data_IF_753452055796
#
_entry.id   IF_753452055796
#
_cell.length_a   1.000
_cell.length_b   1.000
_cell.length_c   1.000
_cell.angle_alpha   90.00
_cell.angle_beta   90.00
_cell.angle_gamma   90.00
#
_symmetry.space_group_name_H-M   'P 1'
#
loop_
_entity.id
_entity.type
_entity.pdbx_description
1 polymer ?
#
# COMPACT_ATOMS: atom_id res chain seq x y z
N UNK A 1 26.55 -22.52 -8.94
CA UNK A 1 25.01 -22.97 -8.29
C UNK A 1 24.39 -22.87 -9.45
N UNK A 2 23.30 -22.79 -10.31
CA UNK A 2 22.77 -22.79 -11.31
C UNK A 2 21.95 -21.63 -10.92
N UNK A 3 21.84 -20.16 -12.13
CA UNK A 3 21.42 -19.54 -11.53
C UNK A 3 19.96 -18.81 -12.40
N UNK A 4 19.08 -18.73 -11.08
CA UNK A 4 17.65 -18.19 -12.06
C UNK A 4 17.80 -17.62 -13.56
N UNK A 5 16.85 -18.31 -13.76
CA UNK A 5 16.39 -17.54 -15.76
C UNK A 5 16.66 -16.29 -15.23
N UNK A 6 16.72 -15.66 -16.20
CA UNK A 6 16.73 -13.94 -16.30
C UNK A 6 15.34 -13.10 -16.04
N UNK A 7 14.28 -13.90 -16.53
CA UNK A 7 12.78 -13.06 -15.65
C UNK A 7 12.49 -13.61 -14.39
N UNK A 8 13.42 -14.41 -13.64
CA UNK A 8 13.49 -14.62 -12.07
C UNK A 8 14.31 -13.48 -11.76
N UNK A 9 15.21 -13.27 -11.89
CA UNK A 9 16.10 -12.37 -11.64
C UNK A 9 15.28 -11.40 -11.60
N UNK A 10 14.72 -10.84 -12.77
CA UNK A 10 14.13 -9.85 -12.91
C UNK A 10 12.59 -9.77 -11.48
N UNK A 11 11.98 -10.89 -12.07
CA UNK A 11 10.89 -11.11 -10.43
C UNK A 11 11.53 -10.78 -9.11
N UNK A 12 12.62 -11.36 -9.00
CA UNK A 12 13.10 -11.17 -7.73
C UNK A 12 13.61 -9.93 -7.34
N UNK A 13 14.32 -9.15 -7.89
CA UNK A 13 14.49 -7.80 -7.56
C UNK A 13 13.24 -6.96 -7.83
N UNK A 14 12.22 -6.88 -8.57
CA UNK A 14 11.49 -6.47 -8.42
C UNK A 14 10.16 -6.50 -7.20
N UNK A 15 10.45 -8.22 -6.78
CA UNK A 15 9.71 -8.50 -5.49
C UNK A 15 10.77 -7.61 -4.21
N UNK A 16 11.66 -7.57 -4.34
CA UNK A 16 12.68 -6.82 -3.26
C UNK A 16 12.61 -5.43 -3.18
N UNK A 17 12.10 -4.51 -4.22
CA UNK A 17 11.64 -3.00 -3.93
C UNK A 17 10.09 -3.18 -3.30
N UNK A 18 9.35 -4.23 -3.67
CA UNK A 18 7.81 -4.60 -3.57
C UNK A 18 7.55 -5.47 -1.94
N UNK A 19 8.58 -5.75 -1.23
CA UNK A 19 8.64 -7.01 -0.53
C UNK A 19 7.12 -7.13 0.40
N UNK A 20 6.24 -6.26 0.79
CA UNK A 20 4.90 -6.21 1.76
C UNK A 20 3.88 -6.10 0.69
N UNK A 21 4.22 -6.57 -0.75
CA UNK A 21 3.26 -6.41 -1.28
C UNK A 21 3.00 -7.57 -2.34
N UNK A 22 1.99 -8.36 -2.64
CA UNK A 22 1.80 -9.46 -3.34
C UNK A 22 2.26 -9.11 -5.03
N UNK A 23 3.19 -9.45 -5.54
CA UNK A 23 3.66 -8.82 -6.45
C UNK A 23 3.30 -9.49 -7.82
N UNK A 24 2.08 -8.90 -8.61
CA UNK A 24 1.16 -9.55 -10.06
C UNK A 24 2.11 -9.61 -10.71
N UNK A 25 2.55 -10.23 -11.46
CA UNK A 25 3.56 -10.22 -12.62
C UNK A 25 3.31 -10.47 -13.96
N UNK A 26 3.00 -9.68 -14.53
CA UNK A 26 2.74 -10.15 -16.31
C UNK A 26 3.37 -10.85 -16.75
N UNK A 27 2.87 -12.14 -17.33
CA UNK A 27 3.30 -13.36 -18.21
C UNK A 27 2.36 -13.39 -19.47
N UNK A 28 2.08 -12.67 -20.34
CA UNK A 28 1.39 -13.20 -21.99
C UNK A 28 0.22 -12.89 -21.19
N UNK A 29 -0.87 -13.87 -21.21
CA UNK A 29 -2.11 -13.47 -20.68
C UNK A 29 -2.55 -13.56 -19.02
N UNK A 30 -1.85 -13.79 -18.18
CA UNK A 30 -1.85 -14.07 -16.72
C UNK A 30 -1.45 -12.95 -16.27
N UNK A 31 -1.22 -13.05 -15.15
CA UNK A 31 -0.58 -12.42 -13.96
C UNK A 31 0.05 -13.89 -13.31
N UNK A 32 1.16 -14.06 -13.14
CA UNK A 32 1.40 -14.64 -11.81
C UNK A 32 2.45 -14.41 -10.86
N UNK A 33 1.96 -15.41 -9.40
CA UNK A 33 3.01 -14.59 -8.95
C UNK A 33 3.33 -16.28 -7.79
N UNK A 34 5.00 -16.19 -7.05
CA UNK A 34 5.86 -16.94 -7.40
C UNK A 34 6.15 -17.31 -5.89
N UNK A 35 6.56 -18.07 -5.14
CA UNK A 35 7.48 -18.58 -3.48
C UNK A 35 6.40 -18.19 -2.79
N UNK A 36 6.03 -17.02 -1.90
CA UNK A 36 5.61 -16.98 -0.60
C UNK A 36 4.08 -16.59 -0.87
N UNK A 37 4.09 -15.38 -2.07
CA UNK A 37 3.13 -14.83 -2.85
C UNK A 37 1.96 -15.32 -3.50
N UNK A 38 2.63 -16.84 -3.97
CA UNK A 38 1.92 -18.04 -4.76
C UNK A 38 1.64 -18.99 -3.38
N UNK A 39 1.96 -18.97 -2.18
CA UNK A 39 1.54 -19.70 -1.23
C UNK A 39 0.17 -19.57 -0.38
N UNK A 40 0.24 -17.66 -0.08
CA UNK A 40 -0.35 -17.07 0.79
C UNK A 40 -1.94 -17.02 -0.57
N UNK A 41 -1.75 -16.15 -1.73
CA UNK A 41 -2.38 -16.32 -2.72
C UNK A 41 -3.61 -17.35 -2.86
N UNK A 42 -2.59 -18.52 -3.39
CA UNK A 42 -3.28 -19.92 -3.23
C UNK A 42 -4.60 -20.29 -2.52
N UNK A 43 -3.82 -20.25 -1.42
CA UNK A 43 -4.95 -20.23 -0.04
C UNK A 43 -5.63 -19.08 0.07
N UNK A 44 -6.12 -17.85 -0.14
CA UNK A 44 -6.90 -17.04 0.33
C UNK A 44 -8.13 -17.27 -0.70
N UNK A 45 -7.25 -17.29 -2.38
CA UNK A 45 -8.14 -17.42 -3.36
C UNK A 45 -8.64 -18.52 -4.02
N UNK A 46 -8.55 -19.43 -2.91
CA UNK A 46 -8.78 -21.09 -3.30
C UNK A 46 -8.14 -21.17 -4.97
N UNK A 47 -6.77 -20.98 -5.16
CA UNK A 47 -6.35 -21.00 -6.75
C UNK A 47 -5.36 -22.58 -6.72
N UNK A 48 -5.10 -23.41 -7.97
CA UNK A 48 -4.18 -24.35 -7.94
C UNK A 48 -2.76 -23.43 -7.57
N UNK A 49 -2.29 -24.20 -6.60
CA UNK A 49 -0.57 -24.44 -6.72
C UNK A 49 -0.17 -24.93 -7.04
N UNK A 50 0.72 -25.07 -8.19
CA UNK A 50 2.10 -25.23 -8.96
C UNK A 50 2.66 -24.97 -9.15
N UNK A 51 4.33 -25.52 -9.95
CA UNK A 51 5.35 -25.37 -10.15
C UNK A 51 5.83 -24.81 -11.08
N UNK A 52 6.95 -23.53 -10.91
CA UNK A 52 7.32 -23.31 -12.58
C UNK A 52 9.08 -23.71 -12.51
N UNK A 53 9.40 -24.05 -13.71
CA UNK A 53 10.88 -23.94 -13.84
C UNK A 53 11.58 -22.82 -14.13
N UNK A 54 12.33 -23.05 -13.34
CA UNK A 54 13.04 -21.40 -13.17
C UNK A 54 14.86 -21.27 -12.79
N UNK A 55 15.01 -22.61 -13.64
CA UNK A 55 16.33 -22.73 -13.67
C UNK A 55 17.53 -23.16 -12.26
N UNK A 56 16.54 -23.75 -10.90
CA UNK A 56 17.24 -24.31 -9.79
C UNK A 56 16.37 -25.80 -9.94
N UNK A 57 17.19 -26.63 -9.13
CA UNK A 57 16.66 -28.27 -8.73
C UNK A 57 15.35 -28.07 -8.55
N UNK A 58 14.92 -27.68 -7.63
CA UNK A 58 13.38 -26.97 -7.01
C UNK A 58 12.87 -26.29 -8.03
N UNK A 59 11.92 -26.75 -8.50
CA UNK A 59 10.65 -25.95 -9.09
C UNK A 59 10.16 -24.65 -7.99
N UNK A 60 9.70 -23.57 -8.48
CA UNK A 60 9.28 -22.38 -7.58
C UNK A 60 7.78 -22.62 -8.06
N UNK A 61 7.06 -22.36 -6.36
CA UNK A 61 5.48 -22.54 -6.45
C UNK A 61 4.98 -21.08 -6.91
N UNK A 62 3.79 -21.27 -7.63
CA UNK A 62 3.18 -20.40 -8.55
C UNK A 62 1.99 -21.11 -8.70
N UNK A 63 1.30 -19.67 -8.89
CA UNK A 63 -0.36 -19.50 -8.87
C UNK A 63 -0.60 -18.13 -9.88
N UNK A 64 -1.73 -18.46 -10.80
CA UNK A 64 -1.61 -16.97 -11.53
C UNK A 64 -3.37 -17.37 -11.51
N UNK A 65 -3.74 -15.74 -11.97
CA UNK A 65 -4.53 -15.51 -12.73
C UNK A 65 -5.25 -14.62 -13.93
N UNK A 66 -5.99 -15.15 -14.72
CA UNK A 66 -6.26 -14.49 -16.45
C UNK A 66 -6.47 -12.41 -15.90
N UNK A 67 -5.78 -12.40 -16.91
CA UNK A 67 -5.64 -10.46 -17.08
C UNK A 67 -7.01 -10.07 -16.83
N UNK A 68 -7.77 -10.78 -17.57
CA UNK A 68 -8.91 -10.28 -17.83
C UNK A 68 -10.05 -10.19 -16.51
N UNK A 69 -9.77 -11.48 -15.69
CA UNK A 69 -10.37 -11.27 -14.28
C UNK A 69 -9.43 -10.92 -13.12
N UNK A 70 -8.17 -9.74 -13.55
CA UNK A 70 -7.13 -9.42 -12.26
C UNK A 70 -8.01 -8.97 -11.30
N UNK A 71 -8.30 -7.72 -11.91
CA UNK A 71 -9.26 -7.00 -10.82
C UNK A 71 -10.35 -7.60 -10.19
N UNK A 72 -11.20 -8.81 -10.38
CA UNK A 72 -11.94 -9.19 -9.17
C UNK A 72 -10.52 -10.51 -8.23
N UNK A 73 -9.64 -10.42 -8.34
CA UNK A 73 -8.70 -11.01 -7.63
C UNK A 73 -7.90 -9.87 -6.54
N UNK A 74 -7.46 -8.95 -7.24
CA UNK A 74 -6.77 -7.93 -6.66
C UNK A 74 -8.18 -7.60 -5.11
N UNK A 75 -9.01 -7.16 -5.80
CA UNK A 75 -10.17 -6.61 -4.86
C UNK A 75 -10.49 -7.55 -3.82
N UNK A 76 -10.44 -9.02 -4.09
CA UNK A 76 -10.72 -10.03 -3.26
C UNK A 76 -9.50 -10.19 -1.79
N UNK A 77 -8.00 -10.20 -2.50
CA UNK A 77 -7.25 -9.82 -1.65
C UNK A 77 -6.95 -8.65 -0.91
N UNK A 78 -6.93 -7.27 -1.39
CA UNK A 78 -7.22 -6.07 -1.05
C UNK A 78 -8.07 -5.94 0.34
N UNK A 79 -9.67 -6.74 0.17
CA UNK A 79 -9.94 -6.89 1.04
C UNK A 79 -9.91 -7.81 2.49
N UNK A 80 -9.16 -8.65 1.80
CA UNK A 80 -8.76 -9.07 2.95
C UNK A 80 -7.58 -9.10 4.08
N UNK A 81 -7.18 -7.27 3.28
CA UNK A 81 -5.95 -6.82 3.61
C UNK A 81 -4.57 -6.46 3.29
N UNK A 82 -4.39 -7.44 2.11
CA UNK A 82 -3.05 -7.36 1.40
C UNK A 82 -2.58 -6.24 0.46
N UNK A 83 -1.81 -5.41 0.33
CA UNK A 83 -1.50 -4.96 -0.73
C UNK A 83 -0.84 -5.73 -2.18
N UNK A 84 -1.03 -5.33 -3.40
CA UNK A 84 -0.94 -6.00 -4.30
C UNK A 84 -0.05 -5.06 -5.73
N UNK A 85 1.04 -5.08 -5.95
CA UNK A 85 2.03 -4.62 -6.85
C UNK A 85 1.54 -5.05 -8.39
N UNK A 86 1.03 -3.89 -8.94
CA UNK A 86 0.85 -4.72 -10.43
C UNK A 86 2.17 -4.49 -11.65
N UNK A 87 2.63 -5.78 -11.56
CA UNK A 87 3.67 -5.27 -12.34
C UNK A 87 3.52 -5.68 -14.35
N UNK A 88 3.54 -4.69 -14.88
CA UNK A 88 3.14 -4.73 -16.49
C UNK A 88 4.01 -5.15 -17.78
N UNK A 89 3.76 -5.70 -18.95
CA UNK A 89 4.62 -5.26 -19.91
C UNK A 89 4.99 -4.29 -20.58
N UNK A 90 5.70 -3.49 -20.62
CA UNK A 90 5.39 -1.83 -21.51
C UNK A 90 5.73 -2.14 -23.03
N UNK A 91 6.27 -3.47 -23.40
CA UNK A 91 6.63 -3.54 -24.94
C UNK A 91 5.61 -4.99 -25.25
N UNK A 92 5.50 -5.00 -26.30
CA UNK A 92 4.93 -6.28 -27.01
C UNK A 92 5.92 -7.20 -27.45
N UNK A 93 5.97 -8.47 -26.53
CA UNK A 93 6.58 -9.71 -26.89
C UNK A 93 7.16 -9.85 -28.29
N UNK A 94 6.35 -10.03 -29.10
CA UNK A 94 6.96 -9.67 -30.59
C UNK A 94 7.51 -8.63 -31.25
N UNK A 95 7.92 -7.68 -30.83
CA UNK A 95 8.90 -6.46 -31.20
C UNK A 95 9.54 -6.42 -30.42
N UNK A 96 9.77 -6.88 -28.87
CA UNK A 96 10.99 -6.60 -28.13
C UNK A 96 12.29 -7.41 -28.58
N UNK A 97 12.69 -7.29 -28.58
CA UNK A 97 14.63 -7.32 -29.00
C UNK A 97 15.04 -7.58 -27.58
N UNK A 98 15.22 -9.15 -27.30
CA UNK A 98 15.93 -9.53 -25.93
C UNK A 98 14.42 -9.53 -24.68
N UNK A 99 14.61 -8.97 -23.40
CA UNK A 99 13.75 -9.73 -22.49
C UNK A 99 12.81 -8.42 -22.05
N UNK A 100 11.75 -8.94 -22.67
CA UNK A 100 10.14 -7.45 -21.91
C UNK A 100 10.60 -6.86 -21.25
N UNK A 101 10.55 -5.79 -21.04
CA UNK A 101 10.36 -4.30 -20.24
C UNK A 101 9.64 -4.80 -19.56
N UNK A 102 9.57 -4.71 -18.16
CA UNK A 102 8.27 -4.72 -16.73
C UNK A 102 8.71 -3.62 -15.84
N UNK A 103 7.10 -3.02 -15.61
CA UNK A 103 7.46 -2.10 -14.95
C UNK A 103 6.44 -2.37 -13.61
N UNK A 104 6.34 -2.17 -12.32
CA UNK A 104 5.30 -1.39 -11.13
C UNK A 104 4.93 -0.47 -11.78
N UNK A 105 3.41 -0.50 -12.18
CA UNK A 105 2.76 0.30 -12.61
C UNK A 105 1.44 1.30 -11.48
N UNK A 106 1.58 0.43 -10.45
CA UNK A 106 0.52 0.59 -9.63
C UNK A 106 0.51 -0.02 -8.76
N UNK A 107 0.62 0.60 -7.28
CA UNK A 107 0.41 -0.62 -6.21
C UNK A 107 -1.01 -0.13 -5.73
N UNK A 108 -1.93 -1.17 -5.63
CA UNK A 108 -3.27 -1.56 -4.82
C UNK A 108 -3.12 -1.59 -3.51
N UNK A 109 -3.85 -0.50 -2.68
CA UNK A 109 -4.37 -0.99 -1.04
C UNK A 109 -5.21 -0.99 -0.55
N UNK A 110 -5.33 -1.32 0.81
CA UNK A 110 -7.30 -1.28 1.29
C UNK A 110 -7.61 0.40 1.16
N UNK A 111 -6.64 1.38 1.18
CA UNK A 111 -6.96 2.59 1.50
C UNK A 111 -6.98 3.27 0.05
N UNK A 112 -6.47 3.08 -1.33
CA UNK A 112 -6.58 3.56 -2.72
C UNK A 112 -7.34 2.72 -3.46
N UNK A 113 -7.87 1.49 -2.88
CA UNK A 113 -8.89 1.08 -4.18
C UNK A 113 -10.01 1.33 -3.86
N UNK A 114 -9.87 2.29 -5.17
CA UNK A 114 -11.41 3.30 -6.05
C UNK A 114 -12.22 1.69 -6.53
N UNK A 115 -12.16 0.69 -6.35
CA UNK A 115 -12.77 0.32 -7.10
C UNK A 115 -14.90 -0.50 -6.77
N UNK A 116 -15.64 0.17 -7.56
CA UNK A 116 -17.14 0.21 -7.39
C UNK A 116 -17.41 -1.07 -6.68
N UNK A 117 -17.45 -2.54 -7.86
CA UNK A 117 -17.78 -3.58 -7.59
C UNK A 117 -17.48 -3.90 -5.94
N UNK A 118 -17.02 -3.83 -5.02
CA UNK A 118 -16.53 -3.91 -3.96
C UNK A 118 -16.61 -3.04 -2.55
N UNK A 119 -16.64 -1.58 -2.96
CA UNK A 119 -16.98 -0.58 -2.39
C UNK A 119 -18.67 -0.65 -1.57
N UNK A 120 -19.14 -0.69 -0.87
CA UNK A 120 -20.37 -0.19 -0.58
C UNK A 120 -20.44 1.50 -0.49
N UNK A 121 -21.56 1.66 -2.16
CA UNK A 121 -21.39 3.22 -2.61
C UNK A 121 -21.97 4.21 -1.35
N UNK A 122 -22.52 3.50 -0.15
CA UNK A 122 -22.71 4.47 0.41
C UNK A 122 -21.69 4.93 1.72
N UNK A 123 -20.44 4.79 1.63
CA UNK A 123 -19.51 4.49 2.50
C UNK A 123 -17.97 4.95 1.74
N UNK A 124 -17.63 5.97 2.29
CA UNK A 124 -16.24 6.57 2.46
C UNK A 124 -14.90 5.61 2.99
N UNK A 125 -14.13 5.27 1.82
CA UNK A 125 -12.22 4.66 1.94
C UNK A 125 -11.82 5.56 2.41
N UNK A 126 -11.98 5.76 3.78
CA UNK A 126 -10.83 6.54 4.71
C UNK A 126 -9.60 5.65 4.84
N UNK A 127 -8.62 6.34 4.81
CA UNK A 127 -7.02 5.86 4.72
C UNK A 127 -6.46 7.04 6.24
N UNK A 128 -5.97 6.54 6.75
CA UNK A 128 -5.19 7.37 7.94
C UNK A 128 -3.70 7.32 8.35
N UNK A 129 -3.25 8.48 8.35
CA UNK A 129 -1.44 8.06 9.07
C UNK A 129 -1.47 8.90 10.29
N UNK A 130 -0.63 8.31 11.09
CA UNK A 130 -0.61 8.73 12.56
C UNK A 130 0.86 8.47 12.98
N UNK A 131 1.18 9.57 13.24
CA UNK A 131 3.04 9.67 14.08
C UNK A 131 2.83 10.33 15.05
N UNK A 132 3.54 9.63 16.14
CA UNK A 132 3.93 9.72 17.46
C UNK A 132 5.47 10.30 17.04
N UNK A 133 5.41 11.74 17.73
CA UNK A 133 6.60 12.43 18.17
C UNK A 133 6.52 12.83 19.50
N UNK A 134 7.67 12.91 20.39
CA UNK A 134 7.13 14.06 21.54
C UNK A 134 6.44 13.94 22.37
N UNK A 135 5.52 12.43 22.36
CA UNK A 135 4.03 12.14 23.63
C UNK A 135 2.92 13.05 22.48
N UNK A 136 3.42 13.68 21.38
CA UNK A 136 2.14 14.52 20.57
C UNK A 136 1.63 13.34 19.59
N UNK A 137 0.52 13.07 18.96
CA UNK A 137 -0.15 12.44 18.03
C UNK A 137 -0.70 13.48 16.65
N UNK A 138 -0.05 13.06 15.64
CA UNK A 138 -0.43 14.08 14.54
C UNK A 138 -1.35 12.93 13.84
N UNK A 139 -2.20 13.19 13.38
CA UNK A 139 -3.03 12.40 12.56
C UNK A 139 -3.70 13.24 11.24
N UNK A 140 -3.67 12.64 10.09
CA UNK A 140 -4.35 13.12 8.92
C UNK A 140 -4.86 11.64 8.26
N UNK A 141 -5.99 12.54 7.56
CA UNK A 141 -7.22 11.17 6.94
C UNK A 141 -7.61 11.62 5.64
N UNK A 142 -7.35 10.98 4.63
CA UNK A 142 -7.72 11.52 3.08
C UNK A 142 -8.67 10.01 2.84
N UNK A 143 -9.79 10.67 1.72
CA UNK A 143 -10.26 9.66 1.09
C UNK A 143 -9.81 9.91 -0.52
N UNK A 144 -8.97 8.65 -1.07
CA UNK A 144 -8.39 8.89 -2.28
C UNK A 144 -9.77 9.31 -3.33
N UNK A 145 -10.55 8.91 -2.87
CA UNK A 145 -11.88 8.73 -4.19
C UNK A 145 -12.79 10.37 -4.40
N UNK A 146 -12.95 10.94 -2.41
CA UNK A 146 -13.61 12.46 -2.89
C UNK A 146 -12.46 13.61 -2.67
N UNK A 147 -11.53 12.88 -2.47
CA UNK A 147 -9.97 14.33 -2.18
C UNK A 147 -10.69 14.91 -1.10
N UNK A 148 -11.41 14.35 -0.25
CA UNK A 148 -11.22 14.53 1.07
C UNK A 148 -10.17 14.61 1.73
N UNK A 149 -9.50 15.41 2.55
CA UNK A 149 -8.31 15.69 3.16
C UNK A 149 -7.86 16.57 4.70
N UNK A 150 -7.96 15.71 5.77
CA UNK A 150 -7.75 16.11 7.02
C UNK A 150 -6.47 16.07 7.57
N UNK A 151 -6.77 17.09 8.42
CA UNK A 151 -5.41 16.71 9.84
C UNK A 151 -5.72 17.67 10.58
N UNK A 152 -5.29 16.78 12.22
CA UNK A 152 -5.24 17.35 13.66
C UNK A 152 -4.09 16.98 13.88
N UNK A 153 -4.50 17.10 15.42
CA UNK A 153 -3.49 16.85 16.31
C UNK A 153 -4.08 16.50 17.82
N UNK A 154 -3.91 15.39 18.70
CA UNK A 154 -3.95 14.87 19.58
C UNK A 154 -3.11 14.44 20.78
N UNK A 155 -3.70 14.91 22.13
CA UNK A 155 -2.98 14.62 23.29
C UNK A 155 -2.67 13.13 23.97
N UNK A 156 -3.34 11.82 23.11
CA UNK A 156 -3.15 10.63 23.59
C UNK A 156 -4.09 9.77 23.00
N UNK A 157 -4.15 8.63 23.55
CA UNK A 157 -4.36 7.80 22.71
C UNK A 157 -6.04 7.38 22.71
N UNK A 158 -6.92 7.99 23.52
CA UNK A 158 -8.43 8.20 23.88
C UNK A 158 -8.96 8.63 22.57
N UNK A 159 -8.51 9.62 23.01
CA UNK A 159 -8.67 10.56 21.21
C UNK A 159 -8.74 10.09 20.18
N UNK A 160 -7.27 9.20 19.51
CA UNK A 160 -7.26 8.23 18.86
C UNK A 160 -8.26 7.51 18.11
N UNK A 161 -8.72 6.73 19.32
CA UNK A 161 -9.68 5.60 19.24
C UNK A 161 -11.29 6.44 18.43
N UNK A 162 -11.39 7.44 19.34
CA UNK A 162 -12.75 8.14 18.93
C UNK A 162 -12.53 8.23 17.62
N UNK A 163 -11.38 9.12 16.92
CA UNK A 163 -11.15 9.48 15.36
C UNK A 163 -10.98 8.19 14.57
N UNK A 164 -10.37 6.94 15.23
CA UNK A 164 -10.67 6.12 14.11
C UNK A 164 -12.10 5.67 14.10
N UNK A 165 -12.82 5.66 15.42
CA UNK A 165 -14.40 5.02 15.41
C UNK A 165 -14.86 5.94 14.68
N UNK A 166 -15.30 6.98 14.19
CA UNK A 166 -15.14 8.41 13.60
C UNK A 166 -15.29 8.13 11.91
N UNK A 167 -13.90 7.87 12.02
CA UNK A 167 -13.64 8.12 10.05
C UNK A 167 -13.94 6.48 9.85
N UNK A 168 -13.58 5.21 10.49
CA UNK A 168 -13.46 4.24 10.23
C UNK A 168 -12.71 4.09 8.77
N UNK A 169 -10.87 4.08 8.94
CA UNK A 169 -10.25 4.13 7.96
C UNK A 169 -10.17 2.58 7.42
N UNK A 170 -10.05 1.97 6.60
CA UNK A 170 -9.45 0.80 5.87
C UNK A 170 -8.24 0.40 5.87
N UNK A 171 -7.44 1.53 5.87
CA UNK A 171 -6.08 1.66 6.00
C UNK A 171 -5.55 2.61 6.98
N UNK A 172 -4.10 2.27 7.77
CA UNK A 172 -3.54 3.12 8.85
C UNK A 172 -2.04 2.80 8.58
N UNK A 173 -1.22 4.01 8.02
CA UNK A 173 0.13 4.00 8.27
C UNK A 173 0.41 4.93 9.22
N UNK A 174 1.70 4.04 10.26
CA UNK A 174 2.28 4.86 11.29
C UNK A 174 3.61 4.56 10.94
N UNK A 175 4.53 5.39 12.14
CA UNK A 175 5.86 6.06 12.22
C UNK A 175 6.20 4.50 13.49
N UNK A 176 7.67 4.15 13.22
CA UNK A 176 8.46 3.21 13.84
C UNK A 176 7.75 3.79 15.43
N UNK A 177 7.84 4.86 15.97
CA UNK A 177 7.65 5.63 17.31
C UNK A 177 6.69 5.05 17.94
N UNK A 178 5.22 5.33 17.26
CA UNK A 178 3.92 4.81 17.72
C UNK A 178 3.61 3.37 17.77
N UNK A 179 4.12 2.32 17.11
CA UNK A 179 3.98 0.99 17.15
C UNK A 179 5.07 0.60 18.17
N UNK A 180 5.68 1.54 18.98
CA UNK A 180 6.69 1.52 20.51
C UNK A 180 6.25 2.45 21.53
N UNK A 181 5.08 3.24 21.32
CA UNK A 181 4.22 4.08 22.07
C UNK A 181 3.81 3.63 23.22
N UNK A 182 3.04 1.83 23.18
CA UNK A 182 2.31 1.26 23.96
C UNK A 182 0.81 1.88 23.52
N UNK A 183 0.50 2.82 23.07
CA UNK A 183 -0.88 3.16 22.55
C UNK A 183 -1.33 1.23 21.56
N UNK A 184 -2.25 0.54 22.32
CA UNK A 184 -2.83 -0.11 21.73
C UNK A 184 -4.47 -0.03 20.81
N UNK A 185 -4.24 -0.21 19.50
CA UNK A 185 -4.85 -0.58 18.22
C UNK A 185 -6.03 -1.89 18.43
N UNK A 186 -5.19 -2.94 18.83
CA UNK A 186 -5.75 -4.17 18.58
C UNK A 186 -7.36 -4.69 18.70
N UNK A 187 -7.72 -4.38 19.83
CA UNK A 187 -9.59 -4.21 19.95
C UNK A 187 -10.23 -3.39 19.10
N UNK A 188 -9.75 -2.24 18.55
CA UNK A 188 -10.40 -1.49 17.05
C UNK A 188 -9.90 -1.84 15.70
N UNK A 189 -8.93 -2.82 15.90
CA UNK A 189 -8.55 -3.16 14.50
C UNK A 189 -9.55 -4.30 13.71
N UNK A 190 -9.24 -5.17 15.09
CA UNK A 190 -10.45 -6.77 15.47
C UNK A 190 -11.78 -6.16 14.76
N UNK A 191 -12.63 -5.01 15.42
CA UNK A 191 -13.59 -4.85 15.30
C UNK A 191 -13.60 -4.45 13.69
N UNK A 192 -12.87 -2.97 13.10
CA UNK A 192 -13.18 -2.46 11.32
C UNK A 192 -12.18 -3.21 10.29
N UNK A 193 -11.49 -4.54 11.20
CA UNK A 193 -10.61 -4.69 9.99
C UNK A 193 -9.71 -4.38 9.06
N UNK A 194 -8.96 -2.72 9.93
CA UNK A 194 -7.88 -2.17 9.40
C UNK A 194 -6.54 -2.62 9.02
N UNK A 195 -6.33 -2.36 7.74
CA UNK A 195 -4.85 -3.01 7.26
C UNK A 195 -3.88 -1.75 7.83
N UNK A 196 -3.01 -2.49 9.11
CA UNK A 196 -2.08 -1.66 9.62
C UNK A 196 -0.71 -1.69 9.08
N UNK A 197 -0.02 -0.54 8.85
CA UNK A 197 1.46 -0.56 7.79
C UNK A 197 2.17 0.09 9.00
N UNK A 198 3.53 -0.27 9.45
CA UNK A 198 4.50 1.13 9.79
C UNK A 198 5.25 0.82 8.89
N UNK A 199 5.59 2.28 8.43
CA UNK A 199 6.70 2.74 7.10
C UNK A 199 8.20 2.85 7.64
N UNK A 200 9.13 3.09 6.63
CA UNK A 200 10.03 3.68 7.17
C UNK A 200 10.29 5.25 7.57
N UNK A 201 11.57 5.55 8.78
CA UNK A 201 11.41 7.11 9.27
C UNK A 201 11.43 7.69 8.36
N UNK A 202 12.16 7.63 6.71
CA UNK A 202 12.23 9.04 5.80
C UNK A 202 10.95 9.35 5.42
N UNK A 203 9.48 8.37 5.45
CA UNK A 203 7.91 9.36 5.03
C UNK A 203 8.03 9.99 6.28
N UNK A 204 8.32 10.14 7.39
CA UNK A 204 8.44 11.16 8.31
C UNK A 204 8.62 12.54 8.48
N UNK A 205 9.84 12.30 7.67
CA UNK A 205 10.65 13.83 7.57
C UNK A 205 9.93 14.97 7.96
N UNK A 206 9.97 15.69 8.72
CA UNK A 206 9.38 17.09 8.62
C UNK A 206 9.49 17.88 7.31
N UNK A 207 11.30 17.99 7.12
CA UNK A 207 11.45 19.28 5.22
C UNK A 207 10.63 18.41 4.19
N UNK A 208 10.91 17.16 4.63
CA UNK A 208 9.94 16.37 3.24
C UNK A 208 8.44 16.81 3.31
N UNK A 209 8.01 16.14 4.39
CA UNK A 209 6.88 16.09 4.20
C UNK A 209 5.59 17.69 4.13
N UNK A 210 6.58 18.43 4.55
CA UNK A 210 6.20 19.92 4.61
C UNK A 210 6.30 20.42 3.11
N UNK A 211 7.68 19.99 2.46
CA UNK A 211 8.07 20.15 1.27
C UNK A 211 6.73 19.59 0.23
N UNK A 212 6.22 18.45 0.66
CA UNK A 212 5.43 17.64 -0.26
C UNK A 212 4.07 18.66 -0.52
N UNK A 213 3.69 18.74 0.62
CA UNK A 213 2.59 19.69 0.67
C UNK A 213 2.27 20.55 -0.15
N UNK A 214 3.62 21.65 0.40
CA UNK A 214 3.42 22.88 -0.60
C UNK A 214 3.49 23.05 -1.94
N UNK A 215 4.34 21.59 -2.46
CA UNK A 215 4.85 21.41 -3.82
C UNK A 215 2.82 20.66 -4.24
N UNK A 216 2.44 19.85 -3.95
CA UNK A 216 0.93 19.34 -3.92
C UNK A 216 -0.35 20.51 -3.95
N UNK A 217 -0.20 21.20 -3.05
CA UNK A 217 -1.42 22.48 -2.83
C UNK A 217 -1.20 23.70 -3.78
N UNK A 218 0.03 23.79 -4.32
CA UNK A 218 0.82 24.74 -5.07
C UNK A 218 0.80 26.06 -4.69
N UNK A 219 1.91 25.64 -3.12
CA UNK A 219 1.47 27.14 -2.36
C UNK A 219 2.84 27.06 -1.58
N UNK A 220 3.26 28.31 -1.14
CA UNK A 220 4.40 28.86 -0.68
C UNK A 220 4.56 28.44 0.73
N UNK A 221 3.84 28.71 1.82
CA UNK A 221 2.96 28.53 3.14
C UNK A 221 2.12 28.46 3.52
N UNK A 222 2.36 27.33 4.54
CA UNK A 222 1.43 26.53 5.24
C UNK A 222 0.37 27.49 5.72
N UNK A 223 0.38 28.59 5.69
CA UNK A 223 -0.63 29.77 6.63
C UNK A 223 -1.76 29.53 5.81
N UNK A 224 -1.63 29.60 4.62
CA UNK A 224 -3.02 29.21 3.52
C UNK A 224 -3.95 28.35 3.49
N UNK A 225 -3.35 27.25 4.64
CA UNK A 225 -4.18 25.71 4.95
C UNK A 225 -4.65 25.67 5.93
N UNK A 226 -4.33 27.47 7.12
CA UNK A 226 -4.27 26.82 8.14
C UNK A 226 -3.90 26.03 9.34
N UNK A 227 -3.24 25.56 8.73
CA UNK A 227 -2.33 24.69 9.72
C UNK A 227 -1.03 24.50 10.16
N UNK A 228 -0.36 25.42 9.89
CA UNK A 228 0.73 25.68 10.47
C UNK A 228 1.44 25.62 11.88
N UNK A 229 0.53 25.34 12.66
CA UNK A 229 0.55 25.39 14.33
C UNK A 229 0.84 24.21 14.23
N UNK A 230 0.25 23.17 13.57
CA UNK A 230 0.01 21.58 13.85
C UNK A 230 1.37 21.22 12.95
N UNK A 231 2.64 20.86 13.97
CA UNK A 231 3.56 20.38 13.83
C UNK A 231 4.09 18.90 13.18
N UNK A 232 3.45 18.24 14.40
CA UNK A 232 3.48 16.72 13.64
C UNK A 232 1.92 16.22 13.20
N UNK A 233 1.03 16.77 12.87
CA UNK A 233 -0.19 16.92 12.00
C UNK A 233 0.65 17.16 10.96
N UNK A 234 1.35 18.08 10.27
CA UNK A 234 1.93 17.98 9.06
C UNK A 234 2.64 16.95 8.73
N UNK A 235 3.73 16.43 9.88
CA UNK A 235 3.81 15.40 9.14
C UNK A 235 3.27 14.14 9.19
N UNK A 236 2.15 14.20 9.42
CA UNK A 236 1.17 12.84 9.42
C UNK A 236 0.63 12.97 7.97
N UNK A 237 0.34 14.39 7.60
CA UNK A 237 0.17 14.65 6.25
C UNK A 237 0.52 14.60 4.98
N UNK A 238 1.73 14.95 5.15
CA UNK A 238 3.23 14.76 4.40
C UNK A 238 3.55 13.32 3.68
N UNK A 239 3.75 12.39 5.13
CA UNK A 239 3.52 11.46 5.02
C UNK A 239 2.60 10.57 4.04
N UNK A 240 1.27 10.70 4.83
CA UNK A 240 -0.01 10.47 4.12
C UNK A 240 -0.17 10.16 2.50
N UNK A 241 0.61 11.87 1.84
CA UNK A 241 0.03 12.20 0.73
C UNK A 241 1.48 11.82 0.19
N UNK A 242 2.47 11.00 0.54
CA UNK A 242 3.63 10.60 -0.23
C UNK A 242 3.10 9.53 -0.06
N UNK A 243 2.79 8.40 0.52
CA UNK A 243 2.11 7.41 -0.09
C UNK A 243 1.00 7.13 -0.92
N UNK A 244 0.50 7.88 -0.79
CA UNK A 244 -0.69 8.14 -2.02
C UNK A 244 -0.45 8.40 -3.20
N UNK A 245 0.46 9.11 -3.09
CA UNK A 245 1.85 9.03 -4.92
C UNK A 245 2.18 8.04 -5.66
N UNK A 246 2.24 7.08 -4.37
CA UNK A 246 3.36 5.82 -4.65
C UNK A 246 2.62 4.55 -4.78
N UNK A 247 1.54 4.74 -4.63
CA UNK A 247 0.11 3.85 -4.33
C UNK A 247 -0.89 3.93 -5.87
#
# INVERSE_FOLDING_TARGET
MAEYSPMMQHYLATKNEYKDCILFYRLGDFYEMFFEDAIIVSKELELTLTGKDCGQEERAPMCGVPFHAAETYINRLVAAGHKVAICEQMEDPKKAKGIVKREVIKVVTPGTNINTLGLDETRNNYMMSIVYLGDNLGVSIADYSTGDFFVTELDGGSELIDEINKFAPSEIIVNEYFAMSGINLEAINAKLGIAMSTLDNWYFNEETCKNKLLEHFHIEMLDGLGVKDYTVGIIAAGALLTYLYET
#
